data_IF_223191543171
#
_entry.id   IF_223191543171
#
_cell.length_a   1.000
_cell.length_b   1.000
_cell.length_c   1.000
_cell.angle_alpha   90.00
_cell.angle_beta   90.00
_cell.angle_gamma   90.00
#
_symmetry.space_group_name_H-M   'P 1'
#
loop_
_entity.id
_entity.type
_entity.pdbx_description
1 polymer ?
#
# COMPACT_ATOMS: atom_id res chain seq x y z
N UNK A 1 56.98 -10.87 36.75
CA UNK A 1 56.19 -10.36 37.21
C UNK A 1 55.99 -8.86 35.86
N UNK A 2 55.11 -8.06 35.10
CA UNK A 2 54.20 -8.38 34.38
C UNK A 2 53.71 -8.19 32.93
N UNK A 3 52.60 -9.54 32.65
CA UNK A 3 52.68 -8.79 30.72
C UNK A 3 51.54 -8.42 30.77
N UNK A 4 51.75 -6.79 29.89
CA UNK A 4 50.84 -5.67 29.60
C UNK A 4 50.18 -6.46 28.50
N UNK A 5 48.57 -6.80 28.35
CA UNK A 5 47.91 -7.19 27.65
C UNK A 5 47.52 -5.91 27.26
N UNK A 6 47.25 -6.01 25.47
CA UNK A 6 46.53 -5.02 24.90
C UNK A 6 45.17 -5.46 24.86
N UNK A 7 44.38 -4.17 24.97
CA UNK A 7 42.60 -4.73 24.97
C UNK A 7 42.55 -3.35 23.98
N UNK A 8 42.28 -4.50 22.87
CA UNK A 8 41.41 -3.78 21.21
C UNK A 8 40.28 -3.87 22.32
N UNK A 9 39.51 -2.53 21.70
CA UNK A 9 37.83 -2.43 22.23
C UNK A 9 36.98 -2.82 21.09
N UNK A 10 36.90 -3.70 20.61
CA UNK A 10 36.05 -4.17 19.86
C UNK A 10 34.46 -3.81 19.85
N UNK A 11 34.52 -2.27 19.62
CA UNK A 11 33.02 -2.12 19.16
C UNK A 11 31.72 -2.80 18.35
N UNK A 12 31.81 -3.72 18.85
CA UNK A 12 30.19 -4.41 18.01
C UNK A 12 29.19 -3.33 18.10
N UNK A 13 29.12 -2.56 17.23
CA UNK A 13 27.86 -2.04 16.54
C UNK A 13 26.79 -3.03 16.00
N UNK A 14 26.03 -3.57 17.01
CA UNK A 14 24.74 -4.36 17.03
C UNK A 14 23.77 -3.77 16.02
N UNK A 15 23.92 -4.17 14.72
CA UNK A 15 22.99 -3.37 13.33
C UNK A 15 21.98 -4.22 13.73
N UNK A 16 21.28 -3.68 14.47
CA UNK A 16 19.44 -4.44 14.14
C UNK A 16 19.24 -4.19 13.00
N UNK A 17 19.30 -4.94 12.15
CA UNK A 17 18.45 -5.10 11.49
C UNK A 17 17.36 -5.09 11.49
N UNK A 18 16.42 -4.84 11.55
CA UNK A 18 14.99 -4.85 11.79
C UNK A 18 14.52 -5.73 10.35
N UNK A 19 14.26 -7.08 11.03
CA UNK A 19 13.89 -7.76 10.28
C UNK A 19 12.51 -7.03 9.12
N UNK A 20 12.47 -7.47 8.02
CA UNK A 20 11.55 -6.80 7.10
C UNK A 20 10.03 -7.18 7.92
N UNK A 21 9.37 -6.37 8.67
CA UNK A 21 8.44 -6.39 8.95
C UNK A 21 7.25 -6.64 8.01
N UNK A 22 6.62 -7.32 7.54
CA UNK A 22 5.68 -7.37 6.50
C UNK A 22 4.71 -5.91 6.27
N UNK A 23 4.95 -5.55 5.18
CA UNK A 23 4.59 -4.04 5.10
C UNK A 23 3.41 -4.03 4.31
N UNK A 24 2.57 -2.34 5.01
CA UNK A 24 1.39 -2.44 3.97
C UNK A 24 1.39 -1.25 3.40
N UNK A 25 1.98 -0.94 2.63
CA UNK A 25 2.47 0.99 1.85
C UNK A 25 2.78 0.95 0.36
N UNK A 26 3.20 2.05 0.36
CA UNK A 26 3.44 2.42 -1.19
C UNK A 26 4.95 3.04 -0.99
N UNK A 27 5.92 3.28 -1.77
CA UNK A 27 7.52 3.66 -1.60
C UNK A 27 6.99 4.65 -2.87
N UNK A 28 7.24 5.84 -2.42
CA UNK A 28 7.53 7.37 -2.46
C UNK A 28 8.83 8.14 -2.98
N UNK A 29 9.29 8.44 -3.71
CA UNK A 29 11.09 8.76 -3.66
C UNK A 29 11.81 7.98 -2.61
N UNK A 30 11.66 6.54 -2.66
CA UNK A 30 13.08 5.97 -1.96
C UNK A 30 12.22 5.82 -0.68
N UNK A 31 11.14 6.76 -0.16
CA UNK A 31 10.50 6.48 1.37
C UNK A 31 8.96 5.69 1.02
N UNK A 32 9.10 4.44 2.76
CA UNK A 32 8.06 3.82 2.44
C UNK A 32 7.15 4.43 3.62
N UNK A 33 5.64 4.74 2.70
CA UNK A 33 4.77 5.61 3.69
C UNK A 33 3.47 4.17 3.86
N UNK A 34 3.19 3.80 5.07
CA UNK A 34 2.32 2.87 5.37
C UNK A 34 1.24 2.82 6.06
N UNK A 35 0.83 1.93 6.99
CA UNK A 35 -0.43 2.16 8.21
C UNK A 35 0.37 2.00 9.83
N UNK A 36 1.62 2.25 9.66
CA UNK A 36 1.95 2.76 11.46
C UNK A 36 2.77 3.79 10.85
N UNK A 37 2.43 4.62 10.00
CA UNK A 37 3.11 6.16 10.20
C UNK A 37 1.76 6.71 10.87
N UNK A 38 2.69 7.92 11.81
CA UNK A 38 1.34 8.84 12.06
C UNK A 38 1.26 9.97 11.26
N UNK A 39 0.17 10.87 11.05
CA UNK A 39 0.38 12.54 10.47
C UNK A 39 1.74 12.85 10.71
N UNK A 40 2.50 13.17 11.91
CA UNK A 40 3.59 14.11 12.21
C UNK A 40 4.86 13.06 11.29
N UNK A 41 4.90 12.02 10.86
CA UNK A 41 5.83 11.17 9.90
C UNK A 41 5.34 11.43 8.41
N UNK A 42 3.98 11.31 8.35
CA UNK A 42 3.41 11.65 6.67
C UNK A 42 3.70 13.10 6.07
N UNK A 43 3.81 14.35 7.14
CA UNK A 43 3.95 15.14 7.30
C UNK A 43 5.58 15.68 7.22
N UNK A 44 6.26 15.01 7.53
CA UNK A 44 8.36 14.70 7.27
C UNK A 44 8.48 14.12 6.14
N UNK A 45 7.62 13.29 5.31
CA UNK A 45 7.95 12.02 4.15
C UNK A 45 7.57 12.94 2.74
N UNK A 46 6.42 13.45 2.86
CA UNK A 46 5.12 13.89 2.12
C UNK A 46 5.46 15.17 1.71
N UNK A 47 5.64 16.06 3.09
CA UNK A 47 5.63 17.63 3.40
C UNK A 47 3.94 18.04 3.63
N UNK A 48 3.65 19.50 3.32
CA UNK A 48 2.33 19.65 4.35
C UNK A 48 1.30 19.42 2.96
N UNK A 49 0.31 19.22 4.16
CA UNK A 49 -1.00 18.57 3.89
C UNK A 49 -1.97 19.47 3.33
N UNK A 50 -3.11 19.14 2.30
CA UNK A 50 -4.60 19.90 2.22
C UNK A 50 -5.68 19.08 3.21
N UNK A 51 -5.84 18.81 4.09
CA UNK A 51 -6.74 18.02 4.62
C UNK A 51 -6.76 16.68 5.04
N UNK A 52 -5.30 15.98 5.68
CA UNK A 52 -4.73 14.51 5.06
C UNK A 52 -5.06 13.93 3.82
N UNK A 53 -4.58 15.21 2.64
CA UNK A 53 -4.60 14.65 1.38
C UNK A 53 -3.14 15.59 0.50
N UNK A 54 -2.26 14.74 0.15
CA UNK A 54 -0.97 15.34 -0.87
C UNK A 54 -1.48 14.80 -2.03
N UNK A 55 -0.79 15.74 -2.98
CA UNK A 55 -0.26 15.87 -4.42
C UNK A 55 0.97 15.71 -4.28
N UNK A 56 1.99 14.23 -4.63
CA UNK A 56 3.56 14.29 -4.53
C UNK A 56 3.24 12.78 -5.55
N UNK A 57 4.92 13.54 -6.67
CA UNK A 57 5.09 12.57 -7.08
C UNK A 57 4.08 11.84 -8.60
N UNK A 58 3.16 12.70 -8.78
CA UNK A 58 1.95 12.07 -9.55
C UNK A 58 0.65 11.47 -9.14
N UNK A 59 1.00 11.16 -7.51
CA UNK A 59 0.31 10.57 -7.08
C UNK A 59 -0.79 11.26 -5.95
N UNK A 60 -2.27 11.07 -5.87
CA UNK A 60 -2.76 11.89 -4.89
C UNK A 60 -3.07 10.63 -3.51
N UNK A 61 -2.45 11.05 -2.90
CA UNK A 61 -2.35 10.58 -1.27
C UNK A 61 -3.82 10.83 -0.84
N UNK A 62 -4.23 10.06 0.25
CA UNK A 62 -5.30 10.39 1.49
C UNK A 62 -5.31 9.61 2.29
N UNK A 63 -4.88 9.93 3.49
CA UNK A 63 -5.02 9.52 4.82
C UNK A 63 -6.39 9.98 5.87
N UNK A 64 -6.56 8.80 6.63
CA UNK A 64 -7.34 8.94 7.46
C UNK A 64 -6.68 8.40 9.21
N UNK A 65 -7.25 9.37 10.17
CA UNK A 65 -6.80 8.86 11.50
C UNK A 65 -7.49 8.64 12.28
N UNK A 66 -7.76 7.65 13.67
CA UNK A 66 -8.17 7.41 14.64
C UNK A 66 -7.36 7.52 16.39
N UNK A 67 -8.13 7.76 17.12
CA UNK A 67 -7.02 7.61 18.35
C UNK A 67 -5.85 7.05 18.97
N UNK A 68 -5.47 6.17 17.90
CA UNK A 68 -4.54 4.91 17.61
C UNK A 68 -3.09 4.95 16.41
N UNK A 69 -3.66 6.17 15.06
CA UNK A 69 -2.77 6.45 14.78
C UNK A 69 -3.66 6.50 13.25
N UNK A 70 -2.84 6.31 11.84
CA UNK A 70 -3.65 5.83 10.79
C UNK A 70 -4.58 4.77 11.16
N UNK A 71 -5.98 5.13 10.65
CA UNK A 71 -7.35 4.36 10.60
C UNK A 71 -7.53 3.87 8.97
N UNK A 72 -6.82 4.66 7.69
CA UNK A 72 -6.62 4.20 6.61
C UNK A 72 -5.57 4.90 6.18
N UNK A 73 -5.15 4.69 4.83
CA UNK A 73 -4.08 5.03 3.82
C UNK A 73 -4.37 4.54 2.39
N UNK A 74 -5.09 5.59 1.35
CA UNK A 74 -5.15 5.60 0.00
C UNK A 74 -4.20 5.93 -0.91
N UNK A 75 -4.11 5.91 -2.02
CA UNK A 75 -3.07 6.49 -3.19
C UNK A 75 -3.50 6.20 -3.93
N UNK A 76 -3.88 7.10 -4.88
CA UNK A 76 -4.30 6.95 -6.20
C UNK A 76 -3.03 7.48 -7.41
N UNK A 77 -3.29 7.25 -8.67
CA UNK A 77 -1.97 7.37 -9.32
C UNK A 77 -2.76 8.33 -10.60
N UNK A 78 -2.16 9.92 -10.29
CA UNK A 78 -2.94 10.61 -11.39
C UNK A 78 -2.28 10.55 -12.96
N UNK A 79 -1.34 9.71 -13.26
CA UNK A 79 -0.46 9.28 -14.39
C UNK A 79 0.04 7.82 -13.98
N UNK A 80 0.18 7.08 -14.99
CA UNK A 80 0.93 6.11 -15.46
C UNK A 80 2.33 5.95 -14.31
N UNK A 81 2.39 5.70 -13.52
CA UNK A 81 3.65 5.33 -12.84
C UNK A 81 3.77 4.13 -12.17
N UNK A 82 5.25 3.77 -11.85
CA UNK A 82 5.83 2.64 -11.37
C UNK A 82 6.24 2.48 -9.75
N UNK A 83 5.33 3.20 -8.82
CA UNK A 83 5.48 2.91 -7.65
C UNK A 83 5.41 2.17 -7.26
N UNK A 84 6.38 1.30 -6.21
CA UNK A 84 6.09 -0.06 -5.17
C UNK A 84 5.01 0.06 -5.10
N UNK A 85 4.10 -0.80 -4.37
CA UNK A 85 3.38 -0.92 -3.61
C UNK A 85 3.76 -2.76 -3.15
N UNK A 86 3.72 -2.68 -1.55
CA UNK A 86 3.77 -3.55 -0.82
C UNK A 86 3.04 -4.14 0.35
N UNK A 87 2.76 -5.39 -0.12
CA UNK A 87 1.36 -5.92 1.00
C UNK A 87 1.73 -7.12 1.69
N UNK A 88 1.82 -6.91 2.83
CA UNK A 88 2.60 -8.60 3.35
C UNK A 88 3.82 -8.62 2.72
N UNK A 89 3.67 -10.22 2.44
CA UNK A 89 4.53 -10.77 1.36
C UNK A 89 4.49 -10.20 0.18
N UNK A 90 3.71 -9.69 -0.50
CA UNK A 90 3.70 -9.61 -2.27
C UNK A 90 3.98 -7.72 -2.02
N UNK A 91 4.11 -7.93 -3.55
CA UNK A 91 4.79 -6.58 -3.96
C UNK A 91 4.29 -6.52 -5.33
N UNK A 92 4.07 -5.28 -5.73
CA UNK A 92 3.39 -5.17 -7.07
C UNK A 92 3.76 -3.89 -7.55
N UNK A 93 3.96 -3.23 -8.86
CA UNK A 93 3.87 -1.89 -9.34
C UNK A 93 2.48 -1.02 -9.81
N UNK A 94 2.07 0.39 -9.34
CA UNK A 94 0.87 0.86 -10.50
C UNK A 94 1.08 0.18 -11.65
N UNK A 95 2.12 -0.10 -12.57
CA UNK A 95 1.93 -0.51 -13.77
C UNK A 95 1.03 -2.00 -14.18
N UNK A 96 1.25 -2.59 -13.05
CA UNK A 96 0.66 -4.18 -13.31
C UNK A 96 -0.75 -4.18 -13.60
N UNK A 97 -1.27 -5.08 -14.57
CA UNK A 97 -2.80 -5.11 -14.49
C UNK A 97 -3.37 -5.79 -13.23
N UNK A 98 -4.57 -5.47 -13.14
CA UNK A 98 -5.47 -5.36 -11.84
C UNK A 98 -5.67 -6.79 -11.59
N UNK A 99 -5.37 -8.31 -12.44
CA UNK A 99 -5.74 -9.39 -12.71
C UNK A 99 -4.46 -9.71 -12.00
N UNK A 100 -3.12 -9.74 -12.60
CA UNK A 100 -1.88 -9.92 -12.27
C UNK A 100 -1.71 -9.40 -10.12
N UNK A 101 -2.65 -8.58 -9.92
CA UNK A 101 -2.08 -8.06 -8.95
C UNK A 101 -2.96 -8.75 -7.93
N UNK A 102 -4.28 -9.23 -8.53
CA UNK A 102 -4.88 -9.92 -7.86
C UNK A 102 -4.60 -11.28 -7.46
N UNK A 103 -4.05 -11.87 -8.39
CA UNK A 103 -3.10 -13.53 -8.19
C UNK A 103 -2.06 -13.64 -7.33
N UNK A 104 -1.31 -12.46 -7.00
CA UNK A 104 -0.54 -12.15 -5.97
C UNK A 104 -0.77 -11.89 -4.22
N UNK A 105 -2.34 -11.34 -4.64
CA UNK A 105 -3.19 -11.06 -3.03
C UNK A 105 -4.11 -11.85 -2.79
N UNK A 106 -4.20 -13.26 -3.38
CA UNK A 106 -5.16 -14.28 -3.21
C UNK A 106 -4.67 -15.11 -1.67
N UNK A 107 -6.01 -15.33 -0.60
CA UNK A 107 -7.37 -14.92 -1.24
C UNK A 107 -7.97 -13.22 -1.25
N UNK A 108 -8.89 -13.31 -1.97
CA UNK A 108 -10.01 -12.27 -2.10
C UNK A 108 -11.04 -12.33 -2.66
N UNK A 109 -11.65 -10.94 -2.95
CA UNK A 109 -12.56 -11.23 -3.67
C UNK A 109 -13.17 -9.39 -4.88
N UNK A 110 -13.49 -10.07 -5.58
CA UNK A 110 -13.58 -8.54 -6.99
C UNK A 110 -15.27 -7.70 -6.75
N UNK A 111 -15.16 -6.59 -6.71
CA UNK A 111 -15.87 -5.51 -6.60
C UNK A 111 -16.09 -5.09 -7.74
N UNK A 112 -17.30 -4.19 -7.98
CA UNK A 112 -17.54 -3.45 -9.42
C UNK A 112 -18.53 -2.11 -8.95
N UNK A 113 -18.02 -0.96 -9.32
CA UNK A 113 -18.83 0.01 -9.05
C UNK A 113 -19.06 0.77 -10.51
N UNK A 114 -20.26 1.11 -11.31
CA UNK A 114 -20.59 1.90 -12.42
C UNK A 114 -21.19 2.93 -12.31
N UNK A 115 -20.68 3.93 -12.30
CA UNK A 115 -21.20 5.24 -12.77
C UNK A 115 -21.56 5.96 -13.56
N UNK A 116 -22.04 7.17 -14.12
CA UNK A 116 -22.24 7.67 -15.40
C UNK A 116 -21.10 8.01 -15.96
N UNK A 117 -19.87 8.21 -15.96
CA UNK A 117 -18.37 8.69 -16.01
C UNK A 117 -17.61 7.06 -16.63
N UNK A 118 -18.20 6.26 -16.33
CA UNK A 118 -16.97 5.15 -15.65
C UNK A 118 -17.30 4.14 -14.94
N UNK A 119 -16.58 2.48 -15.03
CA UNK A 119 -16.68 1.92 -14.02
C UNK A 119 -15.47 1.99 -13.36
N UNK A 120 -15.11 1.55 -12.15
CA UNK A 120 -14.12 1.27 -11.04
C UNK A 120 -14.41 -0.66 -10.77
N UNK A 121 -13.04 -1.00 -11.12
CA UNK A 121 -13.11 -2.55 -10.73
C UNK A 121 -11.91 -2.71 -9.66
N UNK A 122 -12.67 -3.37 -8.11
CA UNK A 122 -11.78 -3.64 -7.25
C UNK A 122 -11.55 -5.05 -6.76
N UNK A 123 -9.96 -5.34 -6.39
CA UNK A 123 -9.75 -6.32 -5.61
C UNK A 123 -9.75 -6.10 -3.94
N UNK A 124 -10.40 -7.12 -3.60
CA UNK A 124 -10.07 -6.98 -1.67
C UNK A 124 -9.84 -7.72 -1.32
N UNK A 125 -8.65 -7.62 -0.42
CA UNK A 125 -8.02 -8.66 0.30
C UNK A 125 -7.71 -8.42 1.81
N UNK A 126 -7.86 -9.35 2.61
CA UNK A 126 -7.48 -9.26 4.12
C UNK A 126 -6.04 -9.70 4.11
N UNK A 127 -5.33 -9.28 4.75
CA UNK A 127 -3.71 -9.21 4.63
C UNK A 127 -3.45 -8.80 6.16
N UNK A 128 -1.69 -9.51 6.60
CA UNK A 128 -1.21 -9.58 8.18
C UNK A 128 -1.13 -10.66 8.38
N UNK A 129 -0.52 -10.47 9.33
CA UNK A 129 -0.27 -11.79 10.58
C UNK A 129 -1.74 -12.63 10.65
N UNK A 130 -2.14 -11.96 11.13
CA UNK A 130 -3.69 -12.52 11.20
C UNK A 130 -4.79 -11.94 10.33
N UNK A 131 -4.66 -11.24 9.28
CA UNK A 131 -5.45 -10.83 8.35
C UNK A 131 -6.53 -9.45 8.75
N UNK A 132 -5.42 -8.29 9.36
CA UNK A 132 -5.59 -7.17 9.89
C UNK A 132 -5.83 -5.93 9.43
N UNK A 133 -5.03 -6.06 8.33
CA UNK A 133 -5.58 -5.22 7.20
C UNK A 133 -5.84 -5.43 6.01
N UNK A 134 -7.09 -4.86 5.48
CA UNK A 134 -8.01 -4.44 4.48
C UNK A 134 -7.44 -4.04 3.32
N UNK A 135 -7.08 -4.20 1.96
CA UNK A 135 -5.94 -4.10 0.85
C UNK A 135 -7.08 -3.97 -0.06
N UNK A 136 -7.39 -2.99 -1.10
CA UNK A 136 -8.33 -2.25 -2.02
C UNK A 136 -7.24 -2.40 -3.10
N UNK A 137 -6.96 -3.02 -4.03
CA UNK A 137 -6.58 -2.69 -5.59
C UNK A 137 -7.26 -2.39 -6.53
N UNK A 138 -7.48 -1.45 -7.43
CA UNK A 138 -8.53 -0.69 -8.37
C UNK A 138 -7.63 -0.49 -9.28
N UNK A 139 -8.55 -0.71 -10.62
CA UNK A 139 -8.53 -0.14 -11.74
C UNK A 139 -10.01 0.60 -12.33
N UNK A 140 -9.70 1.62 -13.10
CA UNK A 140 -10.59 2.72 -13.49
C UNK A 140 -10.62 3.36 -14.98
N UNK A 141 -11.82 2.72 -15.51
CA UNK A 141 -11.88 2.98 -17.32
C UNK A 141 -12.78 3.65 -17.38
N UNK A 142 -12.65 4.90 -18.08
CA UNK A 142 -14.13 5.66 -18.40
C UNK A 142 -14.66 5.43 -19.62
N UNK A 143 -16.40 5.62 -19.46
CA UNK A 143 -17.20 4.94 -20.47
C UNK A 143 -17.92 3.64 -19.79
N UNK A 144 -17.81 2.99 -20.74
CA UNK A 144 -18.67 1.51 -20.66
C UNK A 144 -17.73 0.17 -20.87
N UNK A 145 -16.78 0.27 -20.21
CA UNK A 145 -15.39 -1.17 -19.95
C UNK A 145 -16.43 -2.35 -19.93
N UNK A 146 -15.92 -3.03 -20.49
CA UNK A 146 -16.07 -4.79 -20.02
C UNK A 146 -15.37 -4.81 -18.76
N UNK A 147 -15.73 -6.05 -17.69
CA UNK A 147 -15.15 -6.77 -16.99
C UNK A 147 -13.61 -6.98 -17.38
N UNK A 148 -13.76 -7.24 -18.97
CA UNK A 148 -12.25 -7.70 -19.39
C UNK A 148 -11.21 -6.77 -19.26
N UNK A 149 -11.25 -5.74 -19.67
CA UNK A 149 -10.77 -4.83 -20.05
C UNK A 149 -10.27 -3.94 -19.15
N UNK A 150 -11.28 -3.99 -17.38
CA UNK A 150 -10.90 -3.46 -16.47
C UNK A 150 -9.90 -4.68 -15.55
N UNK A 151 -9.96 -5.58 -15.85
CA UNK A 151 -9.03 -6.90 -15.36
C UNK A 151 -7.88 -6.70 -16.03
N UNK A 152 -7.61 -6.24 -16.93
CA UNK A 152 -6.44 -5.88 -17.73
C UNK A 152 -5.81 -4.70 -17.99
N UNK A 153 -6.89 -3.68 -17.05
CA UNK A 153 -6.20 -2.25 -17.05
C UNK A 153 -5.48 -2.12 -15.73
N UNK A 154 -4.00 -1.49 -15.82
CA UNK A 154 -2.90 -1.19 -14.82
C UNK A 154 -4.13 -0.66 -13.61
N UNK A 155 -3.39 -1.07 -12.42
CA UNK A 155 -3.48 -0.76 -10.91
C UNK A 155 -3.46 0.94 -11.13
N UNK A 156 -4.60 1.63 -10.11
CA UNK A 156 -4.75 2.93 -10.68
C UNK A 156 -5.12 3.34 -8.97
N UNK A 157 -5.42 2.85 -8.74
CA UNK A 157 -5.09 3.14 -6.88
C UNK A 157 -5.09 1.94 -6.04
N UNK A 158 -4.42 1.90 -4.55
CA UNK A 158 -4.13 1.04 -3.42
C UNK A 158 -5.17 1.68 -2.49
N UNK A 159 -6.00 1.10 -1.59
CA UNK A 159 -5.84 1.45 -0.17
C UNK A 159 -5.85 0.54 0.69
N UNK A 160 -5.40 0.75 2.28
CA UNK A 160 -5.30 -0.14 3.44
C UNK A 160 -5.84 0.56 4.29
N UNK A 161 -6.78 -0.40 5.09
CA UNK A 161 -7.33 -0.07 6.25
C UNK A 161 -7.65 -1.05 7.36
N UNK A 162 -7.69 -0.41 8.44
CA UNK A 162 -7.92 -1.40 9.61
C UNK A 162 -9.44 -1.68 9.61
N UNK A 163 -10.33 -1.36 9.14
CA UNK A 163 -11.81 -1.21 8.93
C UNK A 163 -12.25 -2.32 8.14
N UNK A 164 -13.35 -3.55 8.30
CA UNK A 164 -12.98 -4.58 7.61
C UNK A 164 -13.94 -4.00 6.09
N UNK A 165 -13.70 -4.63 5.13
CA UNK A 165 -14.49 -4.21 4.23
C UNK A 165 -15.13 -5.65 3.51
N UNK A 166 -16.69 -5.16 3.20
CA UNK A 166 -17.59 -6.59 3.30
C UNK A 166 -17.55 -6.53 1.62
N UNK A 167 -17.06 -7.25 0.49
CA UNK A 167 -16.86 -7.33 -0.88
C UNK A 167 -18.30 -7.81 -1.25
N UNK A 168 -18.94 -7.37 -2.06
CA UNK A 168 -20.11 -7.42 -2.81
C UNK A 168 -20.10 -8.63 -3.87
N UNK A 169 -18.81 -8.90 -4.26
CA UNK A 169 -18.61 -9.20 -5.09
C UNK A 169 -17.61 -10.97 -5.20
N UNK A 170 -17.29 -11.43 -6.69
CA UNK A 170 -17.17 -13.03 -6.61
C UNK A 170 -15.58 -12.80 -5.78
N UNK A 171 -15.19 -14.13 -4.70
CA UNK A 171 -14.17 -14.41 -4.66
C UNK A 171 -13.52 -15.17 -5.04
N UNK A 172 -11.97 -15.46 -4.54
CA UNK A 172 -11.32 -16.45 -5.14
C UNK A 172 -10.16 -16.39 -4.27
N UNK A 173 -10.12 -17.84 -4.25
CA UNK A 173 -8.97 -18.18 -3.45
C UNK A 173 -7.30 -18.33 -3.49
#
# INVERSE_FOLDING_TARGET
MKKLLIIVSLILTSNVSFANNPTHGVFINGKEIDMEDTYKSLVKKLGKDSYMNWEVAGLDIHASTNEYGLSSLSVTSLKPTKHRVEVYKSKFTFNESLRSVANKLKPGCFDIIRGKGGATYSFISNTGAEGEISVVVSSTINGNPTVQQLLNARVDSVAFSYDALEPNGTCVE
#
